data_IF_433303779966
#
_entry.id   IF_433303779966
#
_cell.length_a   1.000
_cell.length_b   1.000
_cell.length_c   1.000
_cell.angle_alpha   90.00
_cell.angle_beta   90.00
_cell.angle_gamma   90.00
#
_symmetry.space_group_name_H-M   'P 1'
#
loop_
_entity.id
_entity.type
_entity.pdbx_description
1 polymer ?
#
# COMPACT_ATOMS: atom_id res chain seq x y z
N UNK A 1 8.29 56.68 68.36
CA UNK A 1 7.33 55.41 68.45
C UNK A 1 8.00 55.79 66.87
N UNK A 2 8.45 54.61 65.79
CA UNK A 2 8.96 54.41 64.50
C UNK A 2 8.29 53.11 64.59
N UNK A 3 7.10 52.73 63.71
CA UNK A 3 6.68 51.38 63.08
C UNK A 3 6.82 51.59 62.10
N UNK A 4 7.88 50.07 61.81
CA UNK A 4 8.17 49.25 60.58
C UNK A 4 7.43 48.64 59.62
N UNK A 5 7.19 49.56 58.94
CA UNK A 5 6.03 48.50 57.71
C UNK A 5 7.38 48.29 56.35
N UNK A 6 7.85 47.19 56.73
CA UNK A 6 8.12 45.70 55.27
C UNK A 6 8.35 44.55 56.00
N UNK A 7 6.78 44.28 55.47
CA UNK A 7 6.89 42.75 54.74
C UNK A 7 6.40 42.25 53.47
N UNK A 8 5.23 43.39 53.14
CA UNK A 8 4.34 42.54 51.93
C UNK A 8 4.76 42.60 50.76
N UNK A 9 5.97 43.53 50.18
CA UNK A 9 6.54 43.36 49.26
C UNK A 9 7.43 42.28 48.62
N UNK A 10 8.03 42.07 49.40
CA UNK A 10 8.76 40.61 49.32
C UNK A 10 8.18 39.69 49.31
N UNK A 11 7.01 39.13 49.65
CA UNK A 11 6.15 38.22 49.50
C UNK A 11 5.57 37.90 48.02
N UNK A 12 5.01 38.84 47.65
CA UNK A 12 4.40 39.06 46.06
C UNK A 12 5.68 38.86 45.22
N UNK A 13 6.79 39.13 45.16
CA UNK A 13 8.03 39.13 44.34
C UNK A 13 8.45 37.78 44.48
N UNK A 14 8.45 36.57 45.45
CA UNK A 14 8.47 35.37 45.21
C UNK A 14 7.12 34.21 45.12
N UNK A 15 6.20 35.06 45.09
CA UNK A 15 5.16 34.12 44.46
C UNK A 15 5.08 34.66 42.75
N UNK A 16 5.01 35.52 42.42
CA UNK A 16 5.27 35.69 40.93
C UNK A 16 6.83 35.26 40.15
N UNK A 17 7.58 35.07 40.30
CA UNK A 17 8.98 34.19 40.41
C UNK A 17 8.29 32.70 40.56
N UNK A 18 7.64 32.13 41.40
CA UNK A 18 7.03 30.94 41.39
C UNK A 18 5.93 30.74 41.00
N UNK A 19 5.56 31.35 40.07
CA UNK A 19 4.55 31.23 38.86
C UNK A 19 4.85 31.22 37.67
N UNK A 20 5.74 32.41 37.15
CA UNK A 20 6.78 32.53 36.11
C UNK A 20 7.56 31.01 36.05
N UNK A 21 8.41 30.39 36.94
CA UNK A 21 8.65 29.47 36.50
C UNK A 21 8.09 28.16 36.29
N UNK A 22 6.91 27.93 36.95
CA UNK A 22 5.78 27.13 36.55
C UNK A 22 5.38 27.16 35.04
N UNK A 23 4.84 28.37 35.10
CA UNK A 23 4.42 28.52 33.26
C UNK A 23 5.37 27.69 32.24
N UNK A 24 6.25 28.42 32.87
CA UNK A 24 8.04 28.14 31.80
C UNK A 24 7.86 26.73 31.56
N UNK A 25 8.47 25.98 33.26
CA UNK A 25 8.60 24.53 32.91
C UNK A 25 7.23 23.66 32.04
N UNK A 26 5.93 24.19 32.33
CA UNK A 26 4.86 23.91 31.66
C UNK A 26 4.77 24.02 29.91
N UNK A 27 5.53 25.08 29.64
CA UNK A 27 5.69 25.14 28.18
C UNK A 27 6.71 24.50 28.00
N UNK A 28 7.79 24.18 28.18
CA UNK A 28 9.13 23.38 27.93
C UNK A 28 8.65 21.90 27.88
N UNK A 29 7.53 21.71 28.82
CA UNK A 29 7.02 20.16 28.84
C UNK A 29 5.94 19.87 27.54
N UNK A 30 5.45 20.99 27.43
CA UNK A 30 4.22 20.89 26.26
C UNK A 30 5.13 20.87 25.43
N UNK A 31 6.21 21.57 25.10
CA UNK A 31 6.87 21.48 23.49
C UNK A 31 7.77 20.14 23.60
N UNK A 32 8.13 19.97 24.96
CA UNK A 32 8.31 18.14 24.76
C UNK A 32 7.62 16.96 24.36
N UNK A 33 6.82 16.95 24.64
CA UNK A 33 5.24 16.27 24.14
C UNK A 33 5.06 16.74 22.69
N UNK A 34 4.92 17.73 22.15
CA UNK A 34 4.93 18.32 20.97
C UNK A 34 5.83 17.49 20.02
N UNK A 35 7.30 17.69 20.04
CA UNK A 35 7.94 16.92 19.50
C UNK A 35 8.20 15.62 19.46
N UNK A 36 7.68 15.15 21.03
CA UNK A 36 7.79 13.30 20.90
C UNK A 36 6.94 12.90 20.19
N UNK A 37 5.86 13.64 19.84
CA UNK A 37 4.11 13.30 19.38
C UNK A 37 4.60 13.22 17.20
N UNK A 38 5.59 14.64 17.81
CA UNK A 38 5.63 14.66 15.80
C UNK A 38 6.34 13.42 15.43
N UNK A 39 7.55 13.28 16.47
CA UNK A 39 8.72 12.29 15.92
C UNK A 39 7.86 10.74 15.63
N UNK A 40 7.02 10.97 16.31
CA UNK A 40 6.21 9.66 16.97
C UNK A 40 5.42 9.74 15.40
N UNK A 41 4.47 10.41 14.87
CA UNK A 41 3.72 10.48 13.32
C UNK A 41 4.62 10.61 12.68
N UNK A 42 5.69 11.26 12.60
CA UNK A 42 6.57 10.59 11.25
C UNK A 42 7.25 9.33 10.92
N UNK A 43 7.48 8.82 12.42
CA UNK A 43 8.47 7.53 12.55
C UNK A 43 6.84 6.04 12.08
N UNK A 44 5.79 6.61 12.48
CA UNK A 44 4.71 5.28 12.20
C UNK A 44 4.41 5.89 10.29
N UNK A 45 4.72 6.92 9.80
CA UNK A 45 4.56 6.74 8.49
C UNK A 45 5.70 6.59 7.50
N UNK A 46 7.28 6.51 8.51
CA UNK A 46 7.94 5.67 7.41
C UNK A 46 7.80 4.31 7.41
N UNK A 47 8.34 3.68 6.11
CA UNK A 47 8.16 2.80 5.09
C UNK A 47 8.19 2.64 3.76
N UNK A 48 7.55 1.06 3.92
CA UNK A 48 7.88 1.04 2.55
C UNK A 48 6.36 0.76 1.70
N UNK A 49 6.03 1.24 0.71
CA UNK A 49 4.57 1.56 0.16
C UNK A 49 4.12 0.76 -1.26
N UNK A 50 3.20 0.16 -1.68
CA UNK A 50 3.40 -0.08 -3.11
C UNK A 50 2.35 1.23 -3.74
N UNK A 51 2.92 2.34 -4.26
CA UNK A 51 2.06 3.40 -4.64
C UNK A 51 1.25 3.32 -5.69
N UNK A 52 -0.28 3.48 -5.65
CA UNK A 52 -0.90 3.34 -6.87
C UNK A 52 -1.23 4.84 -7.29
N UNK A 53 -1.06 5.10 -8.65
CA UNK A 53 -1.27 6.80 -9.38
C UNK A 53 -2.26 6.35 -10.57
N UNK A 54 -2.22 7.73 -11.00
CA UNK A 54 -3.51 8.05 -12.52
C UNK A 54 -2.07 7.71 -13.60
N UNK A 55 -2.31 7.23 -13.82
CA UNK A 55 -1.08 6.73 -15.17
C UNK A 55 -0.91 7.74 -16.20
N UNK A 56 -2.07 9.02 -15.94
CA UNK A 56 -1.77 10.17 -17.08
C UNK A 56 -1.33 11.65 -16.69
N UNK A 57 -2.06 11.69 -15.41
CA UNK A 57 -1.23 12.97 -14.38
C UNK A 57 -0.03 12.59 -13.71
N UNK A 58 -0.16 11.48 -12.98
CA UNK A 58 0.64 11.10 -11.82
C UNK A 58 0.56 11.29 -10.90
N UNK A 59 -0.72 11.74 -10.20
CA UNK A 59 -1.72 11.83 -9.04
C UNK A 59 -1.58 10.62 -8.82
N UNK A 60 -1.44 11.02 -6.99
CA UNK A 60 -1.32 9.25 -5.80
C UNK A 60 -2.79 9.27 -5.94
N UNK A 61 -3.63 8.24 -6.08
CA UNK A 61 -4.29 7.84 -5.81
C UNK A 61 -4.67 7.06 -4.28
N UNK A 62 -3.62 6.15 -4.01
CA UNK A 62 -4.13 5.34 -3.34
C UNK A 62 -1.92 4.59 -2.61
N UNK A 63 -2.25 4.75 -1.19
CA UNK A 63 -0.88 3.75 -1.10
C UNK A 63 -0.90 3.02 -0.38
N UNK A 64 -0.38 1.70 -0.19
CA UNK A 64 -0.37 0.76 1.24
C UNK A 64 0.46 0.18 1.24
N UNK A 65 0.89 -0.30 2.49
CA UNK A 65 1.89 -0.43 3.26
C UNK A 65 2.25 -1.80 3.12
N UNK A 66 3.64 -2.09 2.50
CA UNK A 66 4.21 -3.29 1.51
C UNK A 66 5.58 -3.64 1.93
N UNK A 67 5.77 -4.22 3.04
CA UNK A 67 7.42 -4.47 3.29
C UNK A 67 7.91 -5.68 2.30
N UNK A 68 8.82 -5.14 2.23
CA UNK A 68 10.11 -6.01 0.75
C UNK A 68 9.60 -7.61 1.20
N UNK A 69 10.15 -8.27 0.19
CA UNK A 69 9.35 -10.08 0.16
C UNK A 69 7.76 -10.22 0.56
N UNK A 70 7.30 -9.25 0.98
CA UNK A 70 5.66 -9.27 0.39
C UNK A 70 5.15 -9.09 -1.38
N UNK A 71 3.81 -10.08 -1.50
CA UNK A 71 3.84 -10.13 -2.50
C UNK A 71 2.31 -9.38 -2.60
N UNK A 72 1.85 -8.78 -4.05
CA UNK A 72 0.90 -8.53 -4.39
C UNK A 72 0.34 -8.96 -6.07
N UNK A 73 -0.62 -9.10 -6.07
CA UNK A 73 -1.31 -9.39 -7.54
C UNK A 73 -2.17 -8.30 -8.24
N UNK A 74 -2.44 -8.51 -9.51
CA UNK A 74 -2.80 -7.46 -10.39
C UNK A 74 -3.66 -8.67 -11.33
N UNK A 75 -5.09 -8.90 -11.23
CA UNK A 75 -5.74 -9.64 -12.05
C UNK A 75 -7.22 -8.72 -12.86
N UNK A 76 -7.46 -9.41 -13.86
CA UNK A 76 -8.79 -9.40 -14.81
C UNK A 76 -8.96 -10.55 -15.47
N UNK A 77 -10.16 -10.15 -15.91
CA UNK A 77 -11.24 -11.34 -16.79
C UNK A 77 -10.23 -10.99 -18.22
N UNK A 78 -9.62 -11.96 -18.90
CA UNK A 78 -9.73 -11.95 -20.43
C UNK A 78 -10.18 -11.61 -20.97
N UNK A 79 -10.08 -11.10 -22.29
CA UNK A 79 -11.29 -10.48 -22.96
C UNK A 79 -11.54 -11.72 -23.80
N UNK A 80 -10.62 -12.36 -24.47
CA UNK A 80 -10.88 -13.72 -25.66
C UNK A 80 -11.29 -14.57 -24.55
N UNK A 81 -10.44 -15.21 -23.54
CA UNK A 81 -10.88 -16.68 -22.98
C UNK A 81 -12.15 -16.68 -21.73
N UNK A 82 -12.74 -14.95 -21.40
CA UNK A 82 -12.82 -14.89 -20.83
C UNK A 82 -13.13 -15.80 -19.16
N UNK A 83 -12.07 -15.59 -18.92
CA UNK A 83 -11.37 -16.55 -17.90
C UNK A 83 -10.39 -15.17 -16.73
N UNK A 84 -9.96 -15.61 -15.63
CA UNK A 84 -9.18 -14.92 -14.78
C UNK A 84 -7.81 -14.88 -15.28
N UNK A 85 -6.79 -13.94 -15.37
CA UNK A 85 -5.58 -13.59 -15.78
C UNK A 85 -5.01 -12.84 -14.56
N UNK A 86 -3.89 -13.40 -13.49
CA UNK A 86 -3.09 -12.91 -12.53
C UNK A 86 -2.06 -13.05 -12.47
N UNK A 87 -1.24 -11.45 -12.70
CA UNK A 87 0.05 -11.54 -12.75
C UNK A 87 0.20 -11.06 -10.93
N UNK A 88 1.58 -11.84 -10.02
CA UNK A 88 1.95 -11.69 -9.16
C UNK A 88 2.92 -11.42 -8.87
N UNK A 89 3.33 -9.85 -8.05
CA UNK A 89 4.49 -9.46 -7.71
C UNK A 89 4.93 -9.75 -6.61
N UNK A 90 6.23 -9.94 -6.66
CA UNK A 90 7.00 -9.40 -4.68
C UNK A 90 7.72 -8.49 -5.27
N UNK A 91 7.46 -7.65 -3.97
CA UNK A 91 8.47 -6.24 -3.51
C UNK A 91 9.31 -6.43 -3.29
N UNK A 92 11.03 -5.62 -3.91
CA UNK A 92 12.57 -5.99 -2.76
C UNK A 92 12.88 -4.75 -2.36
N UNK A 93 13.94 -4.92 -1.55
CA UNK A 93 13.97 -3.73 -1.27
C UNK A 93 15.40 -2.68 -1.92
N UNK A 94 15.34 -2.98 -3.13
CA UNK A 94 16.02 -2.02 -4.16
C UNK A 94 14.65 -2.01 -4.82
N UNK A 95 13.64 -1.23 -3.97
CA UNK A 95 12.58 -0.49 -4.71
C UNK A 95 11.48 -0.81 -6.46
N UNK A 96 12.10 -2.28 -6.09
CA UNK A 96 11.83 -2.82 -7.82
C UNK A 96 10.05 -3.91 -7.13
N UNK A 97 9.52 -3.96 -8.23
CA UNK A 97 8.56 -5.05 -8.24
C UNK A 97 9.32 -6.50 -9.23
N UNK A 98 8.96 -7.76 -9.15
CA UNK A 98 9.84 -8.64 -9.76
C UNK A 98 7.94 -9.21 -10.10
N UNK A 99 7.58 -9.26 -11.54
CA UNK A 99 6.98 -10.53 -11.72
C UNK A 99 7.28 -11.90 -11.38
N UNK A 100 6.78 -12.39 -10.58
CA UNK A 100 7.17 -14.19 -10.27
C UNK A 100 6.28 -15.22 -10.63
N UNK A 101 4.85 -14.74 -10.88
CA UNK A 101 4.32 -15.56 -11.10
C UNK A 101 2.86 -14.64 -12.12
N UNK A 102 2.66 -15.83 -13.51
CA UNK A 102 1.11 -15.62 -13.85
C UNK A 102 0.23 -16.88 -14.16
N UNK A 103 -0.75 -16.79 -13.39
CA UNK A 103 -1.75 -17.66 -13.60
C UNK A 103 -3.31 -17.92 -14.69
N UNK A 104 -3.57 -18.42 -15.27
CA UNK A 104 -4.40 -17.98 -16.46
C UNK A 104 -4.80 -19.83 -16.73
N UNK A 105 -5.79 -19.84 -17.48
CA UNK A 105 -6.52 -21.20 -17.57
C UNK A 105 -6.85 -21.23 -19.42
N UNK A 106 -6.21 -20.97 -20.13
CA UNK A 106 -6.43 -21.23 -21.97
C UNK A 106 -5.67 -20.61 -22.42
N UNK A 107 -4.56 -21.79 -22.78
CA UNK A 107 -3.80 -20.79 -23.96
C UNK A 107 -4.47 -19.67 -24.86
N UNK A 108 -3.80 -19.36 -25.78
CA UNK A 108 -4.43 -17.74 -26.92
C UNK A 108 -3.67 -17.06 -27.23
N UNK A 109 -4.36 -15.73 -27.70
CA UNK A 109 -3.30 -14.14 -27.65
C UNK A 109 -3.51 -13.70 -26.49
N UNK A 110 -2.25 -13.19 -26.41
CA UNK A 110 -1.83 -12.49 -25.36
C UNK A 110 -0.99 -13.26 -23.95
N UNK A 111 -1.06 -14.89 -24.30
CA UNK A 111 -0.76 -15.18 -23.11
C UNK A 111 0.65 -16.08 -23.47
N UNK A 112 1.56 -16.17 -22.21
CA UNK A 112 2.86 -17.01 -22.85
C UNK A 112 2.16 -19.08 -22.85
N UNK A 113 2.99 -18.97 -24.35
CA UNK A 113 2.78 -20.95 -24.71
C UNK A 113 3.58 -21.60 -24.18
N UNK A 114 5.48 -20.97 -24.14
CA UNK A 114 6.11 -21.66 -23.66
C UNK A 114 7.25 -20.86 -22.60
N UNK A 115 8.08 -21.86 -22.14
CA UNK A 115 8.75 -21.27 -20.93
C UNK A 115 10.28 -21.13 -21.35
N UNK A 116 10.36 -19.42 -20.40
CA UNK A 116 12.03 -19.29 -20.57
C UNK A 116 12.62 -19.98 -20.28
N UNK A 117 13.90 -19.07 -20.65
CA UNK A 117 15.04 -19.98 -19.56
C UNK A 117 15.14 -19.41 -18.15
N UNK A 118 14.92 -20.63 -17.23
CA UNK A 118 14.74 -20.41 -15.86
C UNK A 118 13.46 -20.74 -15.48
N UNK A 119 12.30 -20.30 -16.28
CA UNK A 119 10.83 -20.37 -15.79
C UNK A 119 10.30 -21.67 -15.86
N UNK A 120 9.11 -22.00 -14.79
CA UNK A 120 8.43 -23.40 -14.83
C UNK A 120 6.85 -22.83 -15.43
N UNK A 121 6.13 -24.27 -16.18
CA UNK A 121 5.17 -24.37 -16.18
C UNK A 121 4.26 -25.33 -15.79
N UNK A 122 3.57 -25.08 -14.68
CA UNK A 122 2.52 -25.99 -13.69
C UNK A 122 1.03 -26.18 -14.22
N UNK A 123 0.24 -27.12 -14.24
CA UNK A 123 -0.88 -27.21 -14.29
C UNK A 123 -1.63 -27.67 -12.86
N UNK A 124 -2.46 -25.79 -12.71
CA UNK A 124 -2.78 -26.65 -11.15
C UNK A 124 -4.35 -27.66 -11.16
N UNK A 125 -4.90 -27.67 -9.91
CA UNK A 125 -6.48 -29.10 -9.93
C UNK A 125 -7.31 -28.50 -10.82
N UNK A 126 -7.45 -27.31 -10.71
CA UNK A 126 -8.52 -26.33 -11.35
C UNK A 126 -8.58 -26.07 -13.08
N UNK A 127 -7.43 -26.87 -12.93
CA UNK A 127 -6.97 -26.05 -14.98
C UNK A 127 -6.33 -25.05 -14.62
N UNK A 128 -6.05 -24.25 -14.70
CA UNK A 128 -4.74 -23.74 -13.79
C UNK A 128 -3.74 -23.11 -14.95
N UNK A 129 -3.03 -22.66 -15.60
CA UNK A 129 -1.99 -22.90 -16.34
C UNK A 129 -0.63 -21.62 -15.01
N UNK A 130 -0.08 -22.19 -14.63
CA UNK A 130 0.66 -21.13 -13.56
C UNK A 130 2.17 -21.28 -14.12
N UNK A 131 2.80 -19.93 -14.81
CA UNK A 131 3.92 -20.02 -15.36
C UNK A 131 4.82 -19.49 -14.04
N UNK A 132 5.76 -19.35 -13.43
CA UNK A 132 6.75 -19.21 -12.43
C UNK A 132 7.73 -19.13 -12.53
N UNK A 133 8.69 -18.50 -11.72
CA UNK A 133 10.08 -18.02 -11.38
C UNK A 133 10.76 -17.15 -13.00
N UNK A 134 9.05 -16.16 -13.01
CA UNK A 134 9.87 -15.38 -13.91
C UNK A 134 10.62 -14.01 -13.62
N UNK A 135 10.81 -13.73 -12.40
CA UNK A 135 11.68 -13.15 -12.04
C UNK A 135 11.89 -11.83 -13.02
N UNK A 136 10.96 -10.96 -13.62
CA UNK A 136 11.11 -9.92 -14.16
C UNK A 136 11.11 -8.69 -13.19
N UNK A 137 11.90 -8.08 -13.02
CA UNK A 137 12.37 -6.50 -12.30
C UNK A 137 11.04 -5.48 -12.85
N UNK A 138 10.82 -4.52 -12.35
CA UNK A 138 10.13 -3.26 -12.92
C UNK A 138 10.56 -2.11 -11.62
N UNK A 139 10.48 -1.23 -12.28
CA UNK A 139 10.66 0.28 -11.45
C UNK A 139 9.54 0.78 -11.10
N UNK A 140 8.26 0.63 -12.37
CA UNK A 140 7.26 1.42 -13.08
C UNK A 140 6.42 0.19 -13.64
N UNK A 141 5.39 -0.13 -13.74
CA UNK A 141 4.04 -0.65 -14.54
C UNK A 141 3.03 0.05 -14.54
N UNK A 142 2.08 0.36 -16.11
CA UNK A 142 1.28 0.64 -16.12
C UNK A 142 0.62 -0.26 -16.30
N UNK A 143 -1.35 -0.43 -16.11
CA UNK A 143 -2.06 -1.06 -16.82
C UNK A 143 -3.56 -0.14 -16.63
N UNK A 144 -4.12 -0.50 -17.93
CA UNK A 144 -5.50 -0.42 -18.09
C UNK A 144 -6.74 -0.48 -16.99
N UNK A 145 -7.63 -0.04 -16.29
CA UNK A 145 -8.43 -0.62 -16.25
C UNK A 145 -10.02 -0.20 -17.24
N UNK A 146 -10.40 -1.65 -17.52
CA UNK A 146 -11.39 -1.87 -18.56
C UNK A 146 -11.71 -1.29 -18.45
N UNK A 147 -13.16 -1.82 -20.02
CA UNK A 147 -14.71 -1.40 -19.16
C UNK A 147 -16.11 -2.89 -19.46
N UNK A 148 -14.86 -4.16 -19.71
CA UNK A 148 -15.56 -5.28 -20.22
C UNK A 148 -15.18 -6.08 -18.14
N UNK A 149 -14.00 -5.63 -18.00
CA UNK A 149 -14.02 -6.68 -16.69
C UNK A 149 -13.21 -5.11 -16.05
N UNK A 150 -13.28 -5.36 -14.15
CA UNK A 150 -12.44 -4.48 -13.79
C UNK A 150 -10.85 -5.09 -13.31
N UNK A 151 -10.22 -4.13 -12.87
CA UNK A 151 -8.67 -4.76 -12.61
C UNK A 151 -8.87 -4.62 -11.12
N UNK A 152 -8.61 -5.74 -10.00
CA UNK A 152 -8.11 -6.19 -9.13
C UNK A 152 -7.15 -6.28 -8.92
N UNK A 153 -6.49 -5.08 -7.76
CA UNK A 153 -5.33 -5.34 -7.14
C UNK A 153 -5.52 -6.51 -6.13
N UNK A 154 -4.47 -7.15 -5.54
CA UNK A 154 -4.56 -8.05 -4.20
C UNK A 154 -3.65 -7.79 -3.88
N UNK A 155 -3.61 -7.69 -2.50
CA UNK A 155 -1.86 -7.02 -1.96
C UNK A 155 -2.65 -8.43 -0.51
N UNK A 156 -0.92 -9.39 0.05
CA UNK A 156 -0.83 -10.15 0.16
C UNK A 156 -0.50 -11.53 -0.58
N UNK A 157 -0.60 -12.76 -0.10
CA UNK A 157 0.12 -13.88 -0.94
C UNK A 157 -1.72 -14.48 -0.78
N UNK A 158 -2.06 -15.05 -2.24
CA UNK A 158 -3.09 -15.28 -2.96
C UNK A 158 -2.82 -16.82 -2.73
N UNK A 159 -1.93 -17.39 -2.61
CA UNK A 159 -2.28 -18.91 -2.60
C UNK A 159 -2.89 -19.69 -1.97
N UNK A 160 -2.97 -19.40 -0.45
CA UNK A 160 -3.47 -20.11 0.47
C UNK A 160 -4.94 -19.71 0.31
N UNK A 161 -5.57 -18.87 -0.11
CA UNK A 161 -7.08 -18.46 -0.41
C UNK A 161 -7.82 -18.61 -1.74
N UNK A 162 -6.56 -18.90 -2.81
CA UNK A 162 -6.76 -18.68 -3.98
C UNK A 162 -8.51 -19.46 -4.82
N UNK A 163 -8.85 -20.32 -4.01
CA UNK A 163 -10.05 -20.83 -4.50
C UNK A 163 -11.14 -19.56 -4.06
N UNK A 164 -11.33 -18.92 -3.55
CA UNK A 164 -12.28 -17.82 -2.51
C UNK A 164 -12.37 -16.78 -3.77
N UNK A 165 -10.75 -16.56 -3.84
CA UNK A 165 -10.23 -15.33 -4.56
C UNK A 165 -10.67 -14.94 -5.66
N UNK A 166 -10.33 -15.92 -6.67
CA UNK A 166 -10.61 -16.65 -7.96
C UNK A 166 -11.73 -16.00 -8.49
N UNK A 167 -13.31 -16.32 -7.79
CA UNK A 167 -14.15 -15.73 -8.58
C UNK A 167 -14.52 -14.20 -8.46
N UNK A 168 -13.48 -13.28 -7.80
CA UNK A 168 -13.75 -12.16 -7.64
C UNK A 168 -12.71 -11.23 -8.48
N UNK A 169 -12.04 -11.90 -8.87
CA UNK A 169 -11.04 -11.13 -10.01
C UNK A 169 -11.51 -10.64 -11.29
N UNK A 170 -11.69 -9.36 -11.46
CA UNK A 170 -11.84 -8.59 -12.50
C UNK A 170 -13.42 -8.52 -12.94
N UNK A 171 -14.01 -8.76 -11.69
CA UNK A 171 -15.86 -8.84 -11.17
C UNK A 171 -16.15 -7.10 -10.99
N UNK A 172 -16.52 -6.26 -11.58
CA UNK A 172 -17.15 -5.21 -10.97
C UNK A 172 -18.09 -5.32 -9.47
N UNK A 173 -17.32 -4.39 -8.78
CA UNK A 173 -18.19 -4.47 -7.46
C UNK A 173 -18.76 -3.00 -7.40
N UNK A 174 -19.44 -3.04 -6.27
CA UNK A 174 -19.96 -1.23 -5.84
C UNK A 174 -18.85 -1.17 -4.23
N UNK A 175 -18.08 -2.24 -3.76
CA UNK A 175 -16.97 -1.95 -3.02
C UNK A 175 -15.80 -2.01 -3.27
N UNK A 176 -14.78 -0.92 -2.54
CA UNK A 176 -13.54 -0.22 -3.16
C UNK A 176 -12.98 -1.70 -2.52
N UNK A 177 -13.18 -1.99 -1.26
CA UNK A 177 -11.86 -2.91 -1.25
C UNK A 177 -13.02 -4.40 -0.28
N UNK A 178 -12.23 -4.99 -0.06
CA UNK A 178 -13.29 -6.23 0.38
C UNK A 178 -12.08 -7.12 1.44
N UNK A 179 -12.13 -7.97 2.44
CA UNK A 179 -11.31 -9.05 2.40
C UNK A 179 -11.54 -10.71 2.66
N UNK A 180 -10.73 -11.31 2.09
CA UNK A 180 -10.94 -12.75 1.86
C UNK A 180 -9.37 -13.52 2.34
N UNK A 181 -9.76 -14.21 3.45
CA UNK A 181 -8.57 -14.64 4.16
C UNK A 181 -7.99 -13.50 4.71
N UNK A 182 -6.27 -13.69 4.37
CA UNK A 182 -5.51 -12.47 4.85
C UNK A 182 -4.92 -11.70 3.28
N UNK A 183 -5.78 -11.65 2.66
CA UNK A 183 -5.70 -10.75 1.21
C UNK A 183 -6.69 -9.91 0.84
N UNK A 184 -6.47 -8.62 0.71
CA UNK A 184 -7.14 -7.55 0.59
C UNK A 184 -7.26 -7.65 -0.49
N UNK A 185 -8.39 -7.11 -1.00
CA UNK A 185 -8.78 -6.96 -2.73
C UNK A 185 -9.42 -5.94 -3.10
N UNK A 186 -8.78 -5.04 -4.01
CA UNK A 186 -9.25 -4.07 -4.37
C UNK A 186 -9.82 -3.68 -5.61
N UNK A 187 -10.78 -3.55 -5.64
CA UNK A 187 -11.31 -2.88 -7.40
C UNK A 187 -10.80 -1.77 -7.99
N UNK A 188 -9.99 -1.55 -8.76
CA UNK A 188 -9.27 -0.22 -9.66
C UNK A 188 -10.22 0.37 -10.15
N UNK A 189 -10.97 0.18 -10.69
CA UNK A 189 -12.30 0.92 -11.21
C UNK A 189 -13.40 1.72 -10.01
N UNK A 190 -13.25 1.41 -9.41
CA UNK A 190 -13.77 2.04 -7.65
C UNK A 190 -12.87 2.79 -7.08
N UNK A 191 -11.41 2.83 -7.79
CA UNK A 191 -10.42 3.52 -6.99
C UNK A 191 -10.49 4.76 -8.23
N UNK A 192 -10.30 4.42 -9.28
CA UNK A 192 -9.99 5.56 -10.49
C UNK A 192 -10.72 5.98 -11.74
N UNK A 193 -12.25 5.00 -11.61
CA UNK A 193 -13.26 4.94 -12.80
C UNK A 193 -12.84 3.94 -13.52
N UNK A 194 -13.67 3.70 -14.40
CA UNK A 194 -13.16 2.71 -15.61
C UNK A 194 -13.17 3.73 -17.05
N UNK A 195 -12.14 2.93 -17.65
CA UNK A 195 -11.54 3.22 -18.67
C UNK A 195 -10.31 4.42 -18.58
N UNK A 196 -9.81 4.32 -17.30
CA UNK A 196 -8.51 5.08 -16.66
C UNK A 196 -7.38 4.05 -16.81
N UNK A 197 -6.07 4.64 -16.88
CA UNK A 197 -4.86 4.16 -16.57
C UNK A 197 -4.17 4.49 -15.49
N UNK A 198 -3.72 3.05 -14.78
CA UNK A 198 -3.50 3.34 -13.48
C UNK A 198 -1.92 2.64 -13.75
N UNK A 199 -0.88 3.40 -12.69
CA UNK A 199 0.50 2.83 -12.59
C UNK A 199 0.95 2.38 -11.07
N UNK A 200 1.82 1.21 -11.24
CA UNK A 200 2.39 0.90 -9.87
C UNK A 200 3.84 1.66 -9.78
N UNK A 201 4.24 1.79 -8.83
CA UNK A 201 5.27 1.64 -8.29
C UNK A 201 5.59 1.24 -6.57
N UNK A 202 7.04 0.89 -6.52
CA UNK A 202 7.20 0.57 -4.81
C UNK A 202 8.53 1.38 -4.81
N UNK A 203 8.10 1.95 -3.73
CA UNK A 203 8.72 3.08 -2.82
C UNK A 203 9.27 3.10 -1.27
N UNK A 204 10.30 3.59 -0.46
CA UNK A 204 10.19 3.82 0.73
C UNK A 204 9.96 5.43 0.77
N UNK A 205 9.17 5.57 2.26
CA UNK A 205 9.02 7.14 2.80
C UNK A 205 9.72 7.00 3.32
N UNK A 206 10.13 8.28 4.09
CA UNK A 206 10.55 9.00 5.27
C UNK A 206 9.57 9.73 6.49
N UNK A 207 8.56 10.08 5.53
CA UNK A 207 7.66 10.51 6.00
C UNK A 207 6.28 10.91 5.27
#
# INVERSE_FOLDING_TARGET
VLQGDRPAVILTAETDLFRTHRKLAAAVVALGAMAAAAILFLASNAGWYLVVSDGKSGEELASYPLEPGEQFAVGFIHSVNLRPLIDVYEVSEDGRMYAEETIYYQFGAGVQTEVGEGETMTLGEDGAIIVGNIHQGFEKFTCSVGMVSDRTLMLGDIHPDYPAIKPLVGVFTDQLEQQVGDVKIISLSNLCGRRSIVSFQYEHRLF
#
